data_IF_044174690627
#
_entry.id   IF_044174690627
#
_cell.length_a   1.000
_cell.length_b   1.000
_cell.length_c   1.000
_cell.angle_alpha   90.00
_cell.angle_beta   90.00
_cell.angle_gamma   90.00
#
_symmetry.space_group_name_H-M   'P 1'
#
loop_
_entity.id
_entity.type
_entity.pdbx_description
1 polymer ?
#
# COMPACT_ATOMS: atom_id res chain seq x y z
N UNK A 1 24.16 47.79 -13.39
CA UNK A 1 22.98 47.56 -14.31
C UNK A 1 23.11 46.11 -14.25
N UNK A 2 21.93 45.59 -12.82
CA UNK A 2 21.71 44.26 -12.83
C UNK A 2 20.84 43.32 -13.83
N UNK A 3 22.12 42.65 -14.26
CA UNK A 3 21.69 41.76 -15.54
C UNK A 3 21.14 40.88 -14.68
N UNK A 4 19.23 40.90 -14.59
CA UNK A 4 18.68 39.82 -14.05
C UNK A 4 18.29 38.73 -15.28
N UNK A 5 19.26 37.84 -15.67
CA UNK A 5 18.59 36.74 -17.11
C UNK A 5 17.23 36.49 -16.18
N UNK A 6 16.63 36.93 -17.49
CA UNK A 6 14.90 36.17 -16.88
C UNK A 6 15.23 34.93 -17.41
N UNK A 7 15.45 33.94 -16.37
CA UNK A 7 15.49 32.62 -16.32
C UNK A 7 14.05 31.59 -16.88
N UNK A 8 13.27 32.65 -16.28
CA UNK A 8 11.98 32.12 -16.88
C UNK A 8 12.03 32.17 -18.34
N UNK A 9 12.53 33.46 -18.92
CA UNK A 9 12.41 33.23 -20.54
C UNK A 9 12.95 32.85 -21.25
N UNK A 10 14.35 31.84 -20.38
CA UNK A 10 15.45 30.81 -21.28
C UNK A 10 14.34 29.58 -21.40
N UNK A 11 13.51 29.56 -20.22
CA UNK A 11 12.75 28.22 -19.73
C UNK A 11 12.04 27.51 -20.74
N UNK A 12 11.54 28.74 -21.68
CA UNK A 12 10.11 29.03 -22.45
C UNK A 12 10.59 28.82 -24.13
N UNK A 13 11.92 28.99 -24.36
CA UNK A 13 13.19 29.16 -25.25
C UNK A 13 13.51 27.87 -25.83
N UNK A 14 13.49 27.00 -25.04
CA UNK A 14 14.28 25.83 -24.87
C UNK A 14 13.33 24.79 -25.81
N UNK A 15 13.45 23.73 -27.24
CA UNK A 15 12.59 22.97 -27.72
C UNK A 15 13.20 21.38 -26.96
N UNK A 16 12.91 21.85 -25.83
CA UNK A 16 12.59 20.61 -24.88
C UNK A 16 12.04 19.34 -26.11
N UNK A 17 12.56 18.53 -26.41
CA UNK A 17 11.47 17.18 -27.22
C UNK A 17 10.13 17.35 -26.11
N UNK A 18 8.95 17.40 -26.78
CA UNK A 18 8.04 17.56 -25.99
C UNK A 18 7.39 16.43 -26.14
N UNK A 19 7.26 15.11 -26.63
CA UNK A 19 6.80 13.85 -26.50
C UNK A 19 7.10 12.91 -25.22
N UNK A 20 8.60 13.20 -24.75
CA UNK A 20 8.63 12.54 -23.04
C UNK A 20 7.89 13.49 -22.30
N UNK A 21 7.59 14.77 -22.14
CA UNK A 21 7.14 15.14 -21.19
C UNK A 21 5.50 14.90 -21.16
N UNK A 22 4.93 14.90 -21.69
CA UNK A 22 2.92 14.44 -22.00
C UNK A 22 2.70 12.74 -21.97
N UNK A 23 4.08 12.17 -22.22
CA UNK A 23 4.03 11.01 -22.23
C UNK A 23 4.67 10.32 -20.80
N UNK A 24 5.22 11.04 -20.05
CA UNK A 24 5.63 10.80 -18.58
C UNK A 24 4.33 11.29 -17.82
N UNK A 25 3.54 12.38 -17.92
CA UNK A 25 2.42 12.56 -17.27
C UNK A 25 1.66 11.93 -17.69
N UNK A 26 1.52 11.40 -18.49
CA UNK A 26 0.37 9.81 -18.88
C UNK A 26 0.53 8.92 -18.27
N UNK A 27 1.80 8.46 -17.92
CA UNK A 27 2.37 7.13 -17.65
C UNK A 27 1.80 7.79 -15.62
N UNK A 28 2.17 8.74 -15.16
CA UNK A 28 2.17 9.27 -13.88
C UNK A 28 0.35 9.08 -13.49
N UNK A 29 -0.42 9.66 -14.69
CA UNK A 29 -2.24 9.67 -14.36
C UNK A 29 -2.29 8.27 -14.48
N UNK A 30 -2.25 7.46 -15.16
CA UNK A 30 -2.64 5.89 -15.44
C UNK A 30 -1.65 5.63 -13.79
N UNK A 31 -0.57 5.62 -13.31
CA UNK A 31 -0.39 5.15 -11.88
C UNK A 31 -0.76 5.82 -11.04
N UNK A 32 -1.63 7.12 -10.84
CA UNK A 32 -2.37 7.55 -9.86
C UNK A 32 -4.02 7.14 -9.91
N UNK A 33 -4.37 6.42 -11.13
CA UNK A 33 -5.79 5.85 -11.73
C UNK A 33 -5.60 4.55 -10.68
N UNK A 34 -4.51 4.06 -11.23
CA UNK A 34 -4.83 2.13 -11.03
C UNK A 34 -4.14 2.34 -9.24
N UNK A 35 -3.61 3.69 -8.41
CA UNK A 35 -2.99 3.44 -7.30
C UNK A 35 -4.76 3.32 -6.40
N UNK A 36 -5.27 4.38 -6.83
CA UNK A 36 -6.77 5.10 -6.49
C UNK A 36 -8.22 3.63 -6.75
N UNK A 37 -7.81 2.63 -7.70
CA UNK A 37 -8.47 1.45 -8.12
C UNK A 37 -8.10 0.70 -7.16
N UNK A 38 -6.93 0.07 -6.94
CA UNK A 38 -6.17 -0.51 -5.72
C UNK A 38 -6.50 -0.38 -4.31
N UNK A 39 -6.67 0.64 -3.92
CA UNK A 39 -7.29 1.53 -2.78
C UNK A 39 -8.92 1.64 -2.52
N UNK A 40 -9.56 1.45 -3.87
CA UNK A 40 -11.26 1.42 -3.81
C UNK A 40 -11.39 -0.42 -3.87
N UNK A 41 -10.53 -1.32 -4.01
CA UNK A 41 -10.67 -2.53 -3.92
C UNK A 41 -10.27 -3.03 -2.60
N UNK A 42 -9.22 -2.44 -2.02
CA UNK A 42 -8.58 -2.41 -0.57
C UNK A 42 -9.64 -2.44 0.79
N UNK A 43 -10.24 -0.81 0.20
CA UNK A 43 -11.46 -0.86 1.55
C UNK A 43 -12.70 -1.75 1.14
N UNK A 44 -12.99 -2.13 -0.47
CA UNK A 44 -14.47 -2.66 -0.44
C UNK A 44 -13.95 -4.42 0.31
N UNK A 45 -12.82 -4.81 0.28
CA UNK A 45 -12.17 -5.73 0.57
C UNK A 45 -12.04 -5.94 2.42
N UNK A 46 -11.81 -5.10 3.09
CA UNK A 46 -11.69 -4.67 4.28
C UNK A 46 -13.21 -4.93 4.99
N UNK A 47 -13.74 -4.38 3.78
CA UNK A 47 -15.41 -3.96 4.77
C UNK A 47 -15.93 -5.33 4.30
N UNK A 48 -16.07 -5.87 3.65
CA UNK A 48 -16.45 -7.13 3.12
C UNK A 48 -15.73 -8.31 4.12
N UNK A 49 -14.63 -8.46 4.68
CA UNK A 49 -13.77 -8.99 5.60
C UNK A 49 -14.35 -8.89 6.76
N UNK A 50 -14.73 -7.65 7.02
CA UNK A 50 -15.22 -7.38 8.91
C UNK A 50 -16.57 -7.45 8.84
N UNK A 51 -17.53 -7.34 7.75
CA UNK A 51 -18.69 -8.06 7.71
C UNK A 51 -18.78 -9.36 7.48
N UNK A 52 -17.94 -10.21 6.89
CA UNK A 52 -17.70 -11.26 7.10
C UNK A 52 -17.53 -12.11 8.75
N UNK A 53 -16.67 -11.49 9.28
CA UNK A 53 -16.00 -11.60 10.63
C UNK A 53 -17.43 -11.14 11.86
N UNK A 54 -17.53 -10.15 11.83
CA UNK A 54 -19.48 -9.72 12.00
C UNK A 54 -20.56 -11.02 12.09
N UNK A 55 -20.73 -11.71 11.13
CA UNK A 55 -21.40 -12.38 10.70
C UNK A 55 -21.00 -13.58 11.30
N UNK A 56 -19.82 -14.28 11.40
CA UNK A 56 -19.40 -15.07 12.15
C UNK A 56 -19.53 -14.98 13.70
N UNK A 57 -19.28 -13.49 14.34
CA UNK A 57 -19.80 -13.10 15.66
C UNK A 57 -21.34 -13.55 15.96
N UNK A 58 -21.96 -13.13 14.94
CA UNK A 58 -23.70 -12.74 15.51
C UNK A 58 -24.45 -14.37 15.43
N UNK A 59 -23.51 -15.36 14.51
CA UNK A 59 -24.20 -16.82 14.10
C UNK A 59 -23.61 -17.73 15.33
N UNK A 60 -22.13 -17.55 15.33
CA UNK A 60 -21.62 -18.58 16.87
C UNK A 60 -21.47 -18.07 17.65
N UNK A 61 -22.03 -16.96 17.89
CA UNK A 61 -22.09 -16.45 19.35
C UNK A 61 -20.97 -17.01 20.73
N UNK A 62 -19.93 -16.34 19.90
CA UNK A 62 -18.62 -16.79 20.92
C UNK A 62 -18.98 -16.65 22.37
N UNK A 63 -18.39 -17.86 23.06
CA UNK A 63 -18.55 -17.46 24.76
C UNK A 63 -17.92 -17.20 25.64
N UNK A 64 -16.61 -17.67 24.96
CA UNK A 64 -14.97 -17.53 25.58
C UNK A 64 -15.00 -15.69 25.35
N UNK A 65 -14.52 -14.99 26.32
CA UNK A 65 -13.61 -13.61 26.43
C UNK A 65 -12.61 -13.55 25.40
N UNK A 66 -11.39 -15.04 25.20
CA UNK A 66 -10.59 -14.67 24.28
C UNK A 66 -10.76 -14.35 22.54
N UNK A 67 -11.93 -15.39 22.10
CA UNK A 67 -12.48 -15.15 20.91
C UNK A 67 -13.07 -13.25 20.67
N UNK A 68 -13.54 -13.38 21.67
CA UNK A 68 -13.86 -11.47 22.03
C UNK A 68 -12.96 -10.69 21.51
N UNK A 69 -12.15 -11.14 22.27
CA UNK A 69 -10.42 -10.12 21.97
C UNK A 69 -9.88 -10.50 20.46
N UNK A 70 -10.06 -11.65 20.15
CA UNK A 70 -9.06 -11.73 18.68
C UNK A 70 -9.98 -11.32 17.81
N UNK A 71 -11.63 -11.07 18.05
CA UNK A 71 -12.00 -10.46 16.88
C UNK A 71 -11.70 -9.09 16.77
N UNK A 72 -11.82 -8.39 18.09
CA UNK A 72 -11.64 -6.59 18.85
C UNK A 72 -9.99 -6.45 17.91
N UNK A 73 -8.76 -7.63 17.91
CA UNK A 73 -7.84 -7.05 17.39
C UNK A 73 -7.61 -7.36 16.14
N UNK A 74 -8.73 -8.27 15.21
CA UNK A 74 -8.57 -8.18 13.98
C UNK A 74 -9.17 -6.99 13.41
N UNK A 75 -10.44 -6.52 13.64
CA UNK A 75 -11.02 -5.06 13.06
C UNK A 75 -10.22 -4.07 13.44
N UNK A 76 -9.32 -4.07 14.80
CA UNK A 76 -8.11 -3.02 15.12
C UNK A 76 -7.49 -3.10 14.37
N UNK A 77 -6.79 -4.09 13.94
CA UNK A 77 -5.42 -3.96 12.70
C UNK A 77 -6.21 -3.82 11.30
N UNK A 78 -7.31 -3.91 10.79
CA UNK A 78 -7.93 -3.68 9.83
C UNK A 78 -7.88 -2.06 9.83
N UNK A 79 -8.50 -1.33 10.63
CA UNK A 79 -8.36 -0.07 11.22
C UNK A 79 -7.00 0.40 10.89
N UNK A 80 -5.94 0.15 11.38
CA UNK A 80 -4.94 0.62 11.52
C UNK A 80 -4.15 0.88 10.09
N UNK A 81 -4.35 -0.17 9.24
CA UNK A 81 -3.60 -0.79 7.97
C UNK A 81 -4.62 0.27 7.40
N UNK A 82 -6.00 0.75 7.44
CA UNK A 82 -7.23 1.46 6.47
C UNK A 82 -6.72 2.88 6.68
N UNK A 83 -6.39 2.99 8.10
CA UNK A 83 -5.94 4.73 8.43
C UNK A 83 -4.87 5.12 7.47
N UNK A 84 -3.92 4.14 7.70
CA UNK A 84 -2.27 4.38 7.36
C UNK A 84 -2.26 4.61 5.72
N UNK A 85 -3.13 3.60 5.16
CA UNK A 85 -2.90 3.28 3.46
C UNK A 85 -4.12 4.29 2.79
N UNK A 86 -5.08 5.24 3.99
CA UNK A 86 -5.77 6.27 3.29
C UNK A 86 -4.67 7.68 3.73
N UNK A 87 -3.70 7.41 4.61
CA UNK A 87 -3.25 8.93 4.16
C UNK A 87 -1.69 8.98 3.28
N UNK A 88 -1.75 7.44 2.26
CA UNK A 88 -1.32 7.51 0.93
C UNK A 88 -2.38 8.74 -0.38
N UNK A 89 -3.33 8.91 -0.08
CA UNK A 89 -4.13 9.80 -1.12
C UNK A 89 -3.56 11.16 -0.92
N UNK A 90 -3.63 11.79 -0.17
CA UNK A 90 -3.36 13.10 -0.18
C UNK A 90 -2.46 13.47 -0.79
N UNK A 91 -1.31 12.70 -0.24
CA UNK A 91 0.10 12.91 -1.02
C UNK A 91 0.35 12.62 -3.20
N UNK A 92 -0.49 11.86 -2.83
CA UNK A 92 -0.37 11.12 -4.54
C UNK A 92 -1.04 12.84 -5.24
N UNK A 93 -2.19 13.40 -4.37
CA UNK A 93 -3.00 14.50 -4.99
C UNK A 93 -2.13 15.39 -4.80
N UNK A 94 -1.60 16.05 -4.15
CA UNK A 94 -0.48 16.57 -4.36
C UNK A 94 0.83 17.13 -5.75
N UNK A 95 0.91 16.08 -6.34
CA UNK A 95 1.53 15.37 -7.15
C UNK A 95 0.82 16.08 -8.13
N UNK A 96 0.72 17.71 -8.63
CA UNK A 96 0.32 18.61 -9.73
C UNK A 96 1.04 18.19 -10.87
N UNK A 97 0.57 17.68 -11.77
CA UNK A 97 1.19 17.37 -13.16
C UNK A 97 1.62 18.59 -13.85
N UNK A 98 1.03 19.66 -13.49
CA UNK A 98 1.30 21.07 -14.39
C UNK A 98 2.78 21.51 -14.11
N UNK A 99 3.72 21.09 -13.10
CA UNK A 99 4.93 21.83 -12.60
C UNK A 99 5.68 20.27 -12.34
N UNK A 100 6.51 19.91 -13.71
CA UNK A 100 7.64 19.10 -13.46
C UNK A 100 8.70 20.14 -12.85
N UNK A 101 8.86 20.26 -11.60
CA UNK A 101 9.92 21.12 -10.89
C UNK A 101 10.54 19.92 -9.95
N UNK A 102 11.96 20.54 -9.20
CA UNK A 102 12.61 19.89 -8.70
C UNK A 102 11.71 19.52 -7.24
N UNK A 103 10.60 20.27 -6.36
CA UNK A 103 9.62 19.95 -5.71
C UNK A 103 8.68 18.81 -5.78
N UNK A 104 8.44 18.26 -6.60
CA UNK A 104 7.59 17.38 -7.93
C UNK A 104 8.61 15.75 -7.72
N UNK A 105 10.26 15.95 -8.28
CA UNK A 105 10.87 14.84 -7.62
C UNK A 105 10.86 14.53 -6.17
N UNK A 106 11.11 15.42 -5.50
CA UNK A 106 11.35 15.16 -3.86
C UNK A 106 9.69 14.49 -3.35
N UNK A 107 8.92 15.04 -3.83
CA UNK A 107 7.83 14.80 -3.72
C UNK A 107 7.71 12.93 -3.90
N UNK A 108 7.88 12.72 -5.13
CA UNK A 108 7.49 11.07 -5.65
C UNK A 108 8.45 10.35 -4.41
N UNK A 109 10.00 10.86 -4.32
CA UNK A 109 10.66 10.17 -3.58
C UNK A 109 9.79 9.88 -2.17
N UNK A 110 9.26 10.87 -1.83
CA UNK A 110 8.60 10.55 -0.04
C UNK A 110 7.52 9.55 -0.39
N UNK A 111 7.11 9.79 -1.52
CA UNK A 111 5.56 8.76 -1.58
C UNK A 111 6.36 7.04 -1.82
N UNK A 112 7.64 7.22 -2.61
CA UNK A 112 8.23 6.02 -2.72
C UNK A 112 8.54 5.71 -1.02
N UNK A 113 9.26 6.36 -0.07
CA UNK A 113 9.67 5.99 0.96
C UNK A 113 8.44 5.51 1.88
N UNK A 114 7.09 6.08 1.80
CA UNK A 114 6.04 5.57 2.74
C UNK A 114 5.36 4.33 2.00
N UNK A 115 5.19 4.31 0.50
CA UNK A 115 4.80 3.09 0.32
C UNK A 115 5.58 1.90 0.69
N UNK A 116 7.19 1.73 0.89
CA UNK A 116 7.74 1.13 1.14
C UNK A 116 7.86 1.07 2.85
N UNK A 117 7.76 1.65 3.61
CA UNK A 117 7.43 1.82 4.82
C UNK A 117 5.60 1.18 4.81
N UNK A 118 4.76 1.15 4.15
CA UNK A 118 3.26 0.13 4.10
C UNK A 118 3.48 -0.78 3.43
N UNK A 119 3.80 -1.35 2.64
CA UNK A 119 4.71 -2.29 2.16
C UNK A 119 5.22 -3.32 3.29
N UNK A 120 6.60 -2.49 3.76
CA UNK A 120 7.35 -3.72 5.23
C UNK A 120 6.69 -3.45 6.04
N UNK A 121 6.37 -2.27 6.87
CA UNK A 121 5.97 -2.81 8.41
C UNK A 121 4.81 -2.59 8.67
N UNK A 122 3.71 -2.01 8.20
CA UNK A 122 2.49 -1.94 8.48
C UNK A 122 1.49 -3.16 7.75
N UNK A 123 1.95 -3.80 6.47
CA UNK A 123 1.52 -5.06 6.13
C UNK A 123 2.29 -6.34 6.98
N UNK A 124 3.33 -6.26 7.53
CA UNK A 124 4.07 -7.18 9.03
C UNK A 124 3.17 -6.76 9.87
N UNK A 125 3.16 -5.67 10.58
CA UNK A 125 1.98 -5.50 11.88
C UNK A 125 0.61 -5.81 11.30
N UNK A 126 0.16 -5.70 10.24
CA UNK A 126 -0.83 -5.86 10.24
C UNK A 126 -1.38 -7.99 10.60
N UNK A 127 -0.33 -8.67 9.65
CA UNK A 127 -0.37 -9.74 9.03
C UNK A 127 -0.26 -10.19 10.53
N UNK A 128 0.65 -9.57 11.61
CA UNK A 128 0.54 -10.36 12.52
C UNK A 128 -0.23 -10.29 13.99
N UNK A 129 -0.72 -9.28 13.80
CA UNK A 129 -2.27 -8.80 14.44
C UNK A 129 -3.36 -9.93 13.91
N UNK A 130 -3.66 -10.06 12.77
CA UNK A 130 -4.50 -10.96 11.97
C UNK A 130 -4.21 -12.37 12.46
N UNK A 131 -2.92 -12.84 12.37
CA UNK A 131 -2.51 -14.28 12.30
C UNK A 131 -2.96 -14.48 13.80
N UNK A 132 -2.55 -13.26 15.24
CA UNK A 132 -2.72 -13.47 16.58
C UNK A 132 -4.22 -13.81 16.60
N UNK A 133 -5.10 -12.67 16.27
CA UNK A 133 -6.57 -12.47 15.92
C UNK A 133 -7.27 -13.79 15.82
N UNK A 134 -6.93 -14.12 14.24
CA UNK A 134 -7.61 -15.38 14.55
C UNK A 134 -6.67 -17.02 15.09
N UNK A 135 -5.40 -16.48 16.14
CA UNK A 135 -5.29 -17.90 16.49
C UNK A 135 -6.09 -17.78 17.91
N UNK A 136 -6.21 -16.89 18.54
CA UNK A 136 -7.15 -16.32 19.45
C UNK A 136 -8.55 -16.79 19.03
N UNK A 137 -9.19 -16.87 18.15
CA UNK A 137 -10.50 -17.04 17.75
C UNK A 137 -10.19 -18.71 17.30
N UNK A 138 -9.81 -19.09 16.95
CA UNK A 138 -9.56 -20.68 16.35
C UNK A 138 -9.58 -21.59 18.10
N UNK A 139 -8.74 -20.69 18.80
CA UNK A 139 -8.89 -21.56 20.49
C UNK A 139 -10.17 -22.03 20.67
N UNK A 140 -11.27 -21.16 20.48
CA UNK A 140 -12.42 -21.92 21.16
C UNK A 140 -13.31 -22.84 20.73
N UNK A 141 -12.17 -23.16 19.34
CA UNK A 141 -13.00 -24.13 18.46
C UNK A 141 -12.23 -25.44 18.46
N UNK A 142 -10.79 -25.24 18.86
CA UNK A 142 -10.17 -26.82 18.60
C UNK A 142 -10.07 -26.72 20.60
N UNK A 143 -10.84 -26.14 21.20
CA UNK A 143 -10.70 -26.77 22.82
C UNK A 143 -11.91 -27.30 22.52
N UNK A 144 -12.49 -27.75 21.98
CA UNK A 144 -14.09 -28.56 21.46
C UNK A 144 -13.75 -29.47 20.71
N UNK A 145 -12.65 -29.43 20.09
CA UNK A 145 -12.16 -30.71 19.09
C UNK A 145 -11.27 -31.59 19.67
N UNK A 146 -10.96 -32.87 19.28
CA UNK A 146 -9.59 -33.81 19.51
C UNK A 146 -8.52 -32.88 19.37
N UNK A 147 -7.54 -32.90 19.49
CA UNK A 147 -6.29 -32.20 19.74
C UNK A 147 -5.29 -32.54 18.88
N UNK A 148 -5.53 -33.58 17.74
CA UNK A 148 -5.03 -33.99 16.68
C UNK A 148 -5.11 -32.79 15.48
N UNK A 149 -7.00 -32.99 15.59
CA UNK A 149 -7.55 -32.09 14.36
C UNK A 149 -7.20 -30.54 14.81
N UNK A 150 -6.86 -30.33 15.80
CA UNK A 150 -6.53 -28.99 16.27
C UNK A 150 -5.48 -28.16 16.02
N UNK A 151 -4.51 -29.21 16.13
CA UNK A 151 -2.85 -29.54 15.09
C UNK A 151 -3.06 -29.25 13.91
N UNK A 152 -3.66 -30.06 13.29
CA UNK A 152 -4.07 -29.70 11.79
C UNK A 152 -4.63 -28.59 11.46
N UNK A 153 -5.42 -28.16 11.81
CA UNK A 153 -6.07 -26.73 11.88
C UNK A 153 -5.10 -25.79 11.34
N UNK A 154 -4.86 -25.77 12.65
CA UNK A 154 -3.71 -24.42 13.04
C UNK A 154 -2.71 -24.79 12.08
N UNK A 155 -2.28 -26.09 11.59
CA UNK A 155 -0.88 -25.77 10.78
C UNK A 155 -1.21 -25.43 9.33
N UNK A 156 -2.49 -26.20 8.47
CA UNK A 156 -2.96 -25.61 7.75
C UNK A 156 -2.94 -24.07 7.56
N UNK A 157 -3.62 -23.67 8.08
CA UNK A 157 -3.70 -22.35 8.61
C UNK A 157 -2.34 -21.09 8.74
N UNK A 158 -1.45 -21.51 9.32
CA UNK A 158 -0.29 -20.91 9.51
C UNK A 158 0.77 -21.60 7.76
N UNK A 159 0.25 -22.32 7.73
CA UNK A 159 0.85 -23.02 6.23
C UNK A 159 0.28 -22.08 4.69
N UNK A 160 -1.36 -21.63 5.10
CA UNK A 160 -1.81 -20.69 4.36
C UNK A 160 -1.24 -19.31 4.50
N UNK A 161 -0.81 -18.70 5.44
CA UNK A 161 -0.76 -17.52 5.97
C UNK A 161 0.55 -17.61 5.47
N UNK A 162 1.96 -18.39 5.55
CA UNK A 162 2.96 -18.17 4.81
C UNK A 162 3.85 -18.03 3.55
N UNK A 163 2.60 -19.29 2.74
CA UNK A 163 2.15 -19.23 1.69
C UNK A 163 2.24 -17.77 1.16
N UNK A 164 1.00 -17.02 2.00
CA UNK A 164 0.74 -16.11 1.24
C UNK A 164 1.93 -14.83 1.76
N UNK A 165 2.85 -14.54 2.59
CA UNK A 165 3.54 -13.66 3.21
C UNK A 165 4.98 -14.32 2.10
N UNK A 166 5.36 -15.52 1.84
CA UNK A 166 6.74 -15.44 0.83
C UNK A 166 6.44 -15.52 -0.48
N UNK A 167 5.40 -15.99 -0.79
CA UNK A 167 5.02 -15.82 -2.51
C UNK A 167 4.62 -14.66 -2.72
N UNK A 168 3.41 -14.02 -2.08
CA UNK A 168 2.55 -13.21 -2.91
C UNK A 168 3.41 -11.66 -2.53
N UNK A 169 3.85 -11.22 -0.92
CA UNK A 169 4.73 -10.40 -0.78
C UNK A 169 5.54 -10.05 -1.75
N UNK A 170 6.33 -10.16 -1.49
CA UNK A 170 8.12 -9.86 -2.77
C UNK A 170 7.53 -9.61 -3.89
N UNK A 171 6.81 -10.51 -4.38
CA UNK A 171 6.46 -10.26 -5.98
C UNK A 171 5.28 -8.99 -5.95
N UNK A 172 4.72 -9.16 -5.41
CA UNK A 172 3.59 -7.38 -5.50
C UNK A 172 4.86 -6.20 -5.24
N UNK A 173 5.04 -6.36 -3.95
CA UNK A 173 6.38 -5.36 -3.66
C UNK A 173 7.30 -5.31 -4.82
N UNK A 174 7.91 -6.17 -5.56
CA UNK A 174 8.88 -5.91 -6.03
C UNK A 174 8.47 -5.33 -7.31
N UNK A 175 7.14 -5.68 -7.91
CA UNK A 175 6.12 -5.01 -9.31
C UNK A 175 5.99 -3.38 -8.85
N UNK A 176 5.99 -3.44 -7.75
CA UNK A 176 5.23 -1.45 -7.75
C UNK A 176 6.22 -0.96 -7.78
N UNK A 177 7.46 -1.29 -6.86
CA UNK A 177 8.47 -0.85 -6.78
C UNK A 177 9.22 -0.25 -8.45
N UNK A 178 9.26 -1.20 -9.15
CA UNK A 178 10.05 -1.30 -10.87
C UNK A 178 9.15 -0.55 -11.42
N UNK A 179 8.24 0.25 -11.03
CA UNK A 179 7.33 0.91 -12.14
C UNK A 179 7.27 2.23 -11.27
N UNK A 180 7.60 2.38 -10.01
CA UNK A 180 7.80 4.07 -9.38
C UNK A 180 9.43 4.63 -9.66
N UNK A 181 10.05 3.24 -9.45
CA UNK A 181 11.89 3.55 -9.77
C UNK A 181 12.08 3.90 -11.35
N UNK A 182 11.21 3.30 -12.35
CA UNK A 182 11.59 3.29 -13.57
C UNK A 182 11.10 4.58 -14.17
N UNK A 183 9.66 5.23 -13.59
CA UNK A 183 9.14 6.65 -13.60
C UNK A 183 10.09 8.00 -13.00
N UNK A 184 11.28 7.21 -11.46
CA UNK A 184 12.06 8.31 -10.96
C UNK A 184 13.26 8.61 -11.51
N UNK A 185 13.44 7.29 -12.28
CA UNK A 185 14.93 7.90 -13.36
C UNK A 185 14.38 8.17 -14.30
N UNK A 186 13.66 8.34 -15.28
CA UNK A 186 13.31 9.08 -16.61
C UNK A 186 12.90 10.51 -16.25
N UNK A 187 12.83 10.32 -14.85
CA UNK A 187 12.39 12.11 -14.25
C UNK A 187 13.85 12.77 -14.10
N UNK A 188 14.96 11.98 -13.49
CA UNK A 188 16.10 12.18 -13.15
C UNK A 188 16.65 12.36 -14.50
N UNK A 189 16.90 11.78 -15.31
CA UNK A 189 18.17 11.88 -16.55
C UNK A 189 17.20 13.03 -17.33
N UNK A 190 15.84 13.55 -17.34
CA UNK A 190 15.47 14.91 -18.04
C UNK A 190 16.31 15.97 -17.02
N UNK A 191 16.43 15.85 -15.92
CA UNK A 191 16.85 16.94 -14.98
C UNK A 191 18.25 17.22 -15.51
N UNK A 192 19.12 15.77 -15.34
CA UNK A 192 20.70 15.55 -15.50
C UNK A 192 20.51 16.45 -17.00
N UNK A 193 20.22 16.23 -18.39
CA UNK A 193 19.93 16.70 -19.44
C UNK A 193 19.85 18.49 -19.66
N UNK A 194 18.94 18.77 -18.43
CA UNK A 194 18.59 20.60 -18.60
C UNK A 194 19.73 21.59 -17.61
N UNK A 195 20.48 20.58 -16.74
CA UNK A 195 22.07 21.03 -15.90
C UNK A 195 23.00 20.88 -16.45
N UNK A 196 23.21 19.87 -17.64
CA UNK A 196 24.04 20.16 -18.73
C UNK A 196 23.95 21.03 -19.99
#
# INVERSE_FOLDING_TARGET
MENSIDLKALWNKQPVPQPDKEALLKKLDKLKAQKRRGFIIANVSLIATSAFIGWIWFYYQPQYITTKVGIVLAILAMLIYLVVYNKLIPLYNTLNAGQLNRAFLDNLLQIRQREQFMQTTITNLYFVMLSLGMGLYMYEYTSRMEFTWAIVAYAVTAGWVAFNWFYFRPRHINKNRQKLDGIIQQLQEIKNQLEE
#
